data_IF_759925323531
#
_entry.id   IF_759925323531
#
_cell.length_a   1.000
_cell.length_b   1.000
_cell.length_c   1.000
_cell.angle_alpha   90.00
_cell.angle_beta   90.00
_cell.angle_gamma   90.00
#
_symmetry.space_group_name_H-M   'P 1'
#
loop_
_entity.id
_entity.type
_entity.pdbx_description
1 polymer ?
#
# COMPACT_ATOMS: atom_id res chain seq x y z
N UNK A 1 -10.98 9.92 30.87
CA UNK A 1 -10.95 10.77 29.67
C UNK A 1 -9.43 11.47 29.18
N UNK A 2 -8.31 11.37 30.13
CA UNK A 2 -6.96 10.77 29.98
C UNK A 2 -6.92 10.18 28.82
N UNK A 3 -6.86 9.23 28.99
CA UNK A 3 -6.31 7.79 28.49
C UNK A 3 -6.75 8.23 26.90
N UNK A 4 -8.09 8.28 26.63
CA UNK A 4 -8.23 8.29 25.19
C UNK A 4 -8.12 10.12 24.45
N UNK A 5 -7.43 10.54 24.79
CA UNK A 5 -6.87 12.11 24.57
C UNK A 5 -4.95 11.03 23.84
N UNK A 6 -4.90 10.32 24.81
CA UNK A 6 -3.35 10.08 25.02
C UNK A 6 -3.27 8.71 23.58
N UNK A 7 -4.73 8.30 23.40
CA UNK A 7 -4.93 6.93 22.11
C UNK A 7 -4.89 8.32 20.94
N UNK A 8 -5.93 9.13 20.80
CA UNK A 8 -5.81 10.00 19.63
C UNK A 8 -4.59 11.05 19.55
N UNK A 9 -3.80 10.96 20.34
CA UNK A 9 -2.07 11.88 20.13
C UNK A 9 -1.15 10.68 19.59
N UNK A 10 -1.40 9.62 20.16
CA UNK A 10 -0.68 8.63 19.21
C UNK A 10 -1.34 8.24 17.60
N UNK A 11 -2.46 8.62 17.72
CA UNK A 11 -3.28 8.35 16.21
C UNK A 11 -2.63 9.26 15.51
N UNK A 12 -2.87 10.39 15.82
CA UNK A 12 -1.84 11.62 15.04
C UNK A 12 -0.35 11.42 15.04
N UNK A 13 -0.09 10.73 15.64
CA UNK A 13 1.41 10.87 15.36
C UNK A 13 2.32 12.16 16.36
N UNK A 14 1.38 12.68 17.42
CA UNK A 14 2.04 13.90 17.99
C UNK A 14 2.39 13.73 19.97
N UNK A 15 3.36 14.66 20.22
CA UNK A 15 3.56 14.60 21.37
C UNK A 15 2.20 15.42 22.53
N UNK A 16 1.95 14.99 23.52
CA UNK A 16 1.18 16.11 24.61
C UNK A 16 2.01 17.63 24.16
N UNK A 17 2.53 17.29 24.36
CA UNK A 17 3.33 19.26 24.32
C UNK A 17 2.80 19.84 22.98
N UNK A 18 3.03 19.09 21.89
CA UNK A 18 2.76 19.92 20.81
C UNK A 18 1.17 19.91 20.52
N UNK A 19 0.57 18.87 21.19
CA UNK A 19 -0.89 18.91 21.17
C UNK A 19 -0.87 20.09 21.97
N UNK A 20 -0.83 20.20 22.90
CA UNK A 20 -1.20 21.28 23.66
C UNK A 20 -1.01 22.88 23.56
N UNK A 21 0.30 22.69 22.90
CA UNK A 21 0.65 24.34 22.44
C UNK A 21 -0.58 24.45 20.77
N UNK A 22 -0.74 23.51 19.81
CA UNK A 22 -1.89 23.54 19.00
C UNK A 22 -2.88 23.70 19.12
N UNK A 23 -3.79 23.87 20.36
CA UNK A 23 -4.57 23.79 21.06
C UNK A 23 -4.97 25.34 21.84
N UNK A 24 -3.62 25.52 21.89
CA UNK A 24 -3.62 26.53 22.81
C UNK A 24 -4.00 26.64 24.66
N UNK A 25 -3.79 25.39 24.93
CA UNK A 25 -3.90 25.05 26.38
C UNK A 25 -3.06 24.89 26.85
N UNK A 26 -3.15 25.33 28.25
CA UNK A 26 -1.57 25.07 29.24
C UNK A 26 -1.06 23.84 29.14
N UNK A 27 0.46 24.04 29.28
CA UNK A 27 1.38 23.19 29.43
C UNK A 27 0.98 22.04 30.83
N UNK A 28 0.89 20.15 30.35
CA UNK A 28 0.21 19.34 31.21
C UNK A 28 -1.34 19.33 31.28
N UNK A 29 -1.90 20.35 30.76
CA UNK A 29 -3.26 19.94 30.52
C UNK A 29 -3.74 18.64 30.14
N UNK A 30 -2.90 17.93 29.27
CA UNK A 30 -3.54 16.56 28.99
C UNK A 30 -3.28 15.62 30.10
N UNK A 31 -2.38 16.05 31.30
CA UNK A 31 -2.06 15.21 32.25
C UNK A 31 -3.36 15.16 33.27
N UNK A 32 -3.83 16.11 33.53
CA UNK A 32 -4.68 17.11 34.22
C UNK A 32 -5.97 17.01 34.03
N UNK A 33 -6.71 16.45 32.63
CA UNK A 33 -7.60 16.29 32.10
C UNK A 33 -8.55 15.06 33.00
N UNK A 34 -9.67 15.53 33.91
CA UNK A 34 -10.60 14.61 34.56
C UNK A 34 -11.81 14.28 33.82
N UNK A 35 -13.17 14.18 34.40
CA UNK A 35 -14.05 13.38 34.00
C UNK A 35 -14.61 14.45 32.96
N UNK A 36 -14.32 15.71 33.99
CA UNK A 36 -15.10 16.95 34.01
C UNK A 36 -14.81 17.79 32.76
N UNK A 37 -14.19 17.95 31.89
CA UNK A 37 -14.06 18.82 30.66
C UNK A 37 -14.87 20.11 30.54
N UNK A 38 -14.32 21.35 30.70
CA UNK A 38 -14.65 22.62 30.75
C UNK A 38 -14.83 22.65 28.89
N UNK A 39 -16.00 23.20 28.41
CA UNK A 39 -16.58 23.75 27.16
C UNK A 39 -15.47 24.56 26.31
N UNK A 40 -15.29 25.35 27.20
CA UNK A 40 -14.19 26.12 26.70
C UNK A 40 -12.24 25.53 26.02
N UNK A 41 -12.16 24.28 26.98
CA UNK A 41 -11.39 23.86 26.38
C UNK A 41 -11.51 22.73 25.53
N UNK A 42 -12.73 22.19 25.79
CA UNK A 42 -13.55 21.33 24.45
C UNK A 42 -13.40 22.14 22.65
N UNK A 43 -13.78 23.36 22.45
CA UNK A 43 -13.81 24.35 21.82
C UNK A 43 -12.47 24.28 21.18
N UNK A 44 -11.49 24.37 21.90
CA UNK A 44 -10.59 24.77 21.34
C UNK A 44 -9.89 23.34 21.15
N UNK A 45 -10.48 22.56 21.07
CA UNK A 45 -9.78 20.94 20.46
C UNK A 45 -10.29 20.81 19.43
N UNK A 46 -11.43 21.01 19.51
CA UNK A 46 -12.86 20.68 17.86
C UNK A 46 -12.17 21.68 17.12
N UNK A 47 -11.90 22.86 17.46
CA UNK A 47 -11.31 24.37 16.41
C UNK A 47 -10.04 23.33 15.32
N UNK A 48 -9.02 22.87 16.50
CA UNK A 48 -7.66 22.35 15.60
C UNK A 48 -8.27 21.00 15.02
N UNK A 49 -9.26 19.65 15.50
CA UNK A 49 -9.16 18.66 15.66
C UNK A 49 -11.13 18.48 15.15
N UNK A 50 -11.37 19.06 14.24
CA UNK A 50 -12.95 19.14 14.02
C UNK A 50 -13.25 17.89 13.73
N UNK A 51 -12.49 16.85 13.49
CA UNK A 51 -12.88 15.10 12.88
C UNK A 51 -12.67 14.59 14.38
N UNK A 52 -11.99 15.10 15.29
CA UNK A 52 -12.41 14.03 16.80
C UNK A 52 -13.65 14.25 16.99
N UNK A 53 -14.21 13.19 17.65
CA UNK A 53 -15.59 12.73 17.94
C UNK A 53 -15.67 13.56 19.66
N UNK A 54 -16.40 14.34 20.13
CA UNK A 54 -16.46 14.67 21.11
C UNK A 54 -17.02 13.63 22.34
N UNK A 55 -18.19 12.72 21.69
CA UNK A 55 -19.00 11.70 22.23
C UNK A 55 -17.65 10.96 22.65
N UNK A 56 -17.44 10.17 21.39
CA UNK A 56 -15.90 9.67 22.34
C UNK A 56 -15.18 9.57 23.45
N UNK A 57 -14.91 10.82 23.02
CA UNK A 57 -13.73 11.53 24.21
C UNK A 57 -14.30 11.60 25.60
N UNK A 58 -15.77 12.35 25.48
CA UNK A 58 -16.29 12.52 27.16
C UNK A 58 -17.05 11.05 27.84
N UNK A 59 -17.43 10.58 26.59
CA UNK A 59 -18.32 9.13 27.18
C UNK A 59 -17.29 7.67 26.60
N UNK A 60 -16.34 7.39 25.80
CA UNK A 60 -15.75 6.37 25.67
C UNK A 60 -16.46 5.87 23.93
N UNK A 61 -17.73 6.00 24.22
CA UNK A 61 -18.57 5.05 23.34
C UNK A 61 -18.55 5.73 21.32
N UNK A 62 -18.59 4.87 20.75
CA UNK A 62 -18.14 5.33 19.21
C UNK A 62 -16.96 5.43 18.72
N UNK A 63 -16.89 5.69 17.57
CA UNK A 63 -15.33 6.00 16.91
C UNK A 63 -14.98 7.01 17.29
N UNK A 64 -13.41 6.99 17.64
CA UNK A 64 -12.60 8.19 17.99
C UNK A 64 -12.62 9.16 17.50
N UNK A 65 -12.68 9.30 15.77
CA UNK A 65 -12.84 9.94 14.48
C UNK A 65 -13.75 9.89 13.63
N UNK A 66 -14.47 11.18 13.66
CA UNK A 66 -15.83 11.48 12.86
C UNK A 66 -15.23 11.42 11.31
N UNK A 67 -15.72 10.05 10.58
CA UNK A 67 -15.23 9.91 8.83
C UNK A 67 -16.27 11.39 8.52
N UNK A 68 -16.24 12.34 7.61
CA UNK A 68 -16.44 13.06 7.54
C UNK A 68 -17.44 12.61 6.22
N UNK A 69 -18.09 11.88 6.17
CA UNK A 69 -18.77 11.59 4.66
C UNK A 69 -19.88 12.68 4.08
N UNK A 70 -18.79 12.86 3.11
CA UNK A 70 -19.57 14.35 2.00
C UNK A 70 -20.35 14.09 1.98
N UNK A 71 -21.81 13.91 1.79
CA UNK A 71 -23.14 13.75 1.54
C UNK A 71 -23.17 14.89 0.40
N UNK A 72 -22.51 15.22 -0.69
CA UNK A 72 -22.96 15.87 -1.65
C UNK A 72 -24.57 15.95 -2.14
N UNK A 73 -25.48 16.09 -0.98
CA UNK A 73 -26.69 16.36 -1.33
C UNK A 73 -26.89 17.80 -1.99
N UNK A 74 -27.19 17.36 -3.60
CA UNK A 74 -26.87 18.57 -4.79
C UNK A 74 -28.51 19.29 -4.63
N UNK A 75 -29.38 18.06 -3.98
CA UNK A 75 -31.08 18.83 -3.74
C UNK A 75 -30.98 18.37 -2.24
N UNK A 76 -31.29 19.07 -1.83
CA UNK A 76 -31.67 19.28 0.07
C UNK A 76 -32.74 17.90 0.45
N UNK A 77 -32.95 17.08 -0.29
CA UNK A 77 -34.05 16.55 0.71
C UNK A 77 -33.31 15.57 1.97
N UNK A 78 -33.97 16.06 3.13
CA UNK A 78 -34.07 15.61 4.28
C UNK A 78 -34.60 14.30 4.32
N UNK A 79 -33.14 13.33 4.43
CA UNK A 79 -33.91 11.56 4.76
C UNK A 79 -33.98 11.63 6.14
N UNK A 80 -35.18 11.61 6.52
CA UNK A 80 -35.46 10.87 7.62
C UNK A 80 -36.02 9.65 7.85
N UNK A 81 -35.18 8.93 7.96
CA UNK A 81 -35.62 6.67 8.00
C UNK A 81 -36.22 6.19 6.83
N UNK A 82 -35.19 6.51 5.84
CA UNK A 82 -35.68 5.73 4.30
C UNK A 82 -34.19 5.38 3.85
N UNK A 83 -33.91 3.89 3.92
CA UNK A 83 -33.01 3.22 3.38
C UNK A 83 -32.36 3.74 2.21
N UNK A 84 -31.07 4.08 2.04
CA UNK A 84 -30.56 4.36 0.58
C UNK A 84 -30.74 3.74 -0.13
N UNK A 85 -30.59 2.79 -1.32
CA UNK A 85 -30.53 1.88 -2.10
C UNK A 85 -29.31 2.52 -2.60
N UNK A 86 -28.64 1.93 -2.80
CA UNK A 86 -27.00 2.24 -3.59
C UNK A 86 -27.61 1.89 -5.06
N UNK A 87 -27.21 2.30 -5.87
CA UNK A 87 -27.40 2.05 -7.54
C UNK A 87 -26.58 1.01 -7.69
N UNK A 88 -27.06 -0.07 -7.76
CA UNK A 88 -26.37 -2.02 -7.37
C UNK A 88 -25.94 -1.54 -8.81
N UNK A 89 -26.37 -1.23 -9.94
CA UNK A 89 -25.80 -1.40 -11.17
C UNK A 89 -24.81 -0.81 -11.72
N UNK A 90 -24.01 -0.18 -10.69
CA UNK A 90 -22.87 0.13 -11.03
C UNK A 90 -21.58 -0.06 -10.04
N UNK A 91 -22.18 -0.66 -8.71
CA UNK A 91 -21.47 -1.82 -7.80
C UNK A 91 -21.05 -3.26 -8.46
N UNK A 92 -22.00 -3.42 -9.35
CA UNK A 92 -21.95 -4.83 -9.90
C UNK A 92 -21.14 -4.97 -11.36
N UNK A 93 -21.67 -3.73 -12.17
CA UNK A 93 -20.45 -3.45 -13.25
C UNK A 93 -19.13 -3.32 -13.19
N UNK A 94 -18.44 -2.89 -11.43
CA UNK A 94 -17.24 -2.46 -11.14
C UNK A 94 -16.74 -4.03 -10.54
N UNK A 95 -17.67 -4.65 -10.04
CA UNK A 95 -17.04 -6.09 -9.31
C UNK A 95 -17.00 -6.91 -10.89
N UNK A 96 -18.08 -7.19 -11.70
CA UNK A 96 -17.50 -7.70 -13.34
C UNK A 96 -16.56 -7.66 -13.75
N UNK A 97 -15.71 -5.83 -13.37
CA UNK A 97 -14.38 -5.43 -14.22
C UNK A 97 -13.51 -5.92 -13.49
N UNK A 98 -13.77 -6.23 -12.12
CA UNK A 98 -12.59 -6.69 -11.60
C UNK A 98 -12.54 -8.09 -11.59
N UNK A 99 -13.47 -9.11 -11.55
CA UNK A 99 -13.15 -10.34 -12.31
C UNK A 99 -12.27 -10.33 -13.39
N UNK A 100 -13.14 -9.42 -14.04
CA UNK A 100 -12.01 -9.77 -15.48
C UNK A 100 -10.92 -9.35 -15.69
N UNK A 101 -10.35 -8.25 -14.78
CA UNK A 101 -8.88 -7.77 -14.35
C UNK A 101 -8.14 -8.75 -13.53
N UNK A 102 -8.97 -9.49 -12.55
CA UNK A 102 -8.42 -10.86 -12.15
C UNK A 102 -7.61 -11.89 -12.99
N UNK A 103 -8.77 -11.79 -13.72
CA UNK A 103 -8.65 -13.23 -14.72
C UNK A 103 -7.73 -12.89 -15.83
N UNK A 104 -7.50 -11.50 -16.18
CA UNK A 104 -6.47 -11.04 -17.09
C UNK A 104 -4.76 -11.25 -16.32
N UNK A 105 -4.82 -10.89 -15.27
CA UNK A 105 -3.59 -10.91 -14.29
C UNK A 105 -3.37 -12.48 -14.24
N UNK A 106 -4.04 -13.12 -13.66
CA UNK A 106 -3.96 -14.82 -13.83
C UNK A 106 -3.56 -15.32 -14.93
N UNK A 107 -3.81 -15.04 -16.22
CA UNK A 107 -3.07 -15.33 -17.98
C UNK A 107 -2.09 -14.88 -17.98
N UNK A 108 -1.71 -13.48 -17.54
CA UNK A 108 -0.57 -12.81 -17.82
C UNK A 108 0.75 -13.60 -16.87
N UNK A 109 0.35 -13.93 -15.93
CA UNK A 109 1.64 -14.62 -14.44
C UNK A 109 1.89 -16.06 -15.01
N UNK A 110 0.34 -17.06 -15.83
CA UNK A 110 1.27 -18.12 -16.57
C UNK A 110 2.07 -18.17 -17.89
N UNK A 111 1.66 -16.64 -18.40
CA UNK A 111 2.41 -16.45 -19.90
C UNK A 111 4.09 -16.55 -19.48
N UNK A 112 4.25 -15.25 -18.19
CA UNK A 112 5.60 -15.25 -17.81
C UNK A 112 6.22 -16.39 -17.26
N UNK A 113 5.18 -17.20 -16.45
CA UNK A 113 6.09 -18.76 -16.20
C UNK A 113 6.26 -19.37 -17.37
N UNK A 114 5.69 -19.42 -18.68
CA UNK A 114 5.63 -20.16 -19.90
C UNK A 114 6.90 -19.72 -20.87
N UNK A 115 7.05 -18.01 -20.49
CA UNK A 115 7.97 -17.51 -21.20
C UNK A 115 9.67 -17.30 -19.95
N UNK A 116 9.88 -17.90 -19.01
CA UNK A 116 10.67 -18.24 -18.16
C UNK A 116 10.97 -19.20 -18.34
N UNK A 117 10.28 -20.72 -18.32
CA UNK A 117 10.96 -21.91 -18.87
C UNK A 117 11.67 -21.76 -20.30
N UNK A 118 10.60 -21.20 -21.15
CA UNK A 118 11.66 -21.04 -22.65
C UNK A 118 12.79 -20.46 -22.61
N UNK A 119 13.38 -19.09 -21.41
CA UNK A 119 14.58 -18.84 -21.17
C UNK A 119 15.51 -19.64 -20.99
N UNK A 120 14.94 -20.39 -19.54
CA UNK A 120 15.56 -21.32 -19.27
C UNK A 120 16.33 -22.61 -20.04
N UNK A 121 15.46 -22.97 -21.04
CA UNK A 121 15.98 -23.65 -21.89
C UNK A 121 16.81 -23.33 -22.61
N UNK A 122 16.32 -22.01 -23.53
CA UNK A 122 17.37 -21.43 -24.39
C UNK A 122 19.07 -21.29 -24.04
N UNK A 123 19.00 -20.19 -22.51
CA UNK A 123 20.39 -20.77 -21.72
C UNK A 123 20.96 -22.07 -21.29
N UNK A 124 20.41 -22.77 -21.22
CA UNK A 124 21.19 -24.35 -21.02
C UNK A 124 21.61 -24.97 -22.92
N UNK A 125 20.61 -24.71 -23.78
CA UNK A 125 21.08 -24.17 -25.23
C UNK A 125 22.82 -23.86 -25.40
N UNK A 126 22.32 -22.56 -25.04
CA UNK A 126 23.57 -21.60 -24.81
C UNK A 126 25.15 -22.29 -24.73
N UNK A 127 24.91 -22.60 -23.30
CA UNK A 127 25.68 -23.55 -22.80
C UNK A 127 26.77 -24.42 -23.59
N UNK A 128 25.63 -25.29 -24.12
CA UNK A 128 25.65 -26.74 -24.52
C UNK A 128 26.56 -26.51 -25.82
N UNK A 129 26.47 -25.51 -26.59
CA UNK A 129 26.52 -24.78 -28.00
C UNK A 129 28.17 -23.98 -27.65
N UNK A 130 28.26 -23.05 -26.57
CA UNK A 130 29.82 -22.76 -26.37
C UNK A 130 30.82 -23.51 -25.54
N UNK A 131 30.41 -24.83 -25.17
CA UNK A 131 31.17 -26.10 -24.93
C UNK A 131 31.64 -27.12 -26.35
N UNK A 132 31.19 -26.89 -27.63
CA UNK A 132 31.26 -27.23 -28.70
C UNK A 132 32.53 -26.93 -29.09
N UNK A 133 31.88 -25.17 -29.40
CA UNK A 133 33.10 -24.06 -29.93
C UNK A 133 34.58 -24.08 -29.18
N UNK A 134 34.53 -24.52 -27.88
CA UNK A 134 35.70 -24.94 -27.03
C UNK A 134 35.90 -26.09 -27.38
N UNK A 135 35.41 -27.08 -27.41
CA UNK A 135 36.22 -28.15 -28.23
C UNK A 135 37.00 -28.62 -29.44
N UNK A 136 35.88 -27.48 -30.48
CA UNK A 136 36.07 -27.40 -31.84
C UNK A 136 37.41 -26.25 -32.04
N UNK A 137 37.24 -25.06 -31.31
CA UNK A 137 38.73 -24.41 -31.02
C UNK A 137 39.85 -25.41 -30.71
N UNK A 138 40.03 -26.52 -29.78
CA UNK A 138 40.71 -26.72 -29.51
C UNK A 138 41.33 -28.16 -30.70
N UNK A 139 40.65 -28.77 -31.29
CA UNK A 139 40.64 -29.44 -32.61
C UNK A 139 41.42 -28.89 -33.74
N UNK A 140 40.89 -27.26 -33.83
CA UNK A 140 41.99 -26.62 -35.07
C UNK A 140 43.31 -26.16 -34.32
N UNK A 141 43.40 -25.97 -33.25
CA UNK A 141 44.84 -25.31 -32.59
C UNK A 141 45.70 -26.70 -32.79
N UNK A 142 44.81 -28.01 -32.47
CA UNK A 142 45.79 -29.51 -32.66
C UNK A 142 46.41 -29.80 -33.91
N UNK A 143 45.44 -29.17 -35.07
CA UNK A 143 45.54 -29.20 -36.40
C UNK A 143 46.82 -28.43 -36.76
N UNK A 144 46.52 -27.33 -36.60
CA UNK A 144 47.50 -26.08 -36.82
C UNK A 144 49.11 -26.91 -36.00
N UNK A 145 48.82 -27.30 -35.30
CA UNK A 145 50.43 -27.32 -34.42
C UNK A 145 51.19 -28.48 -35.22
N UNK A 146 50.22 -29.46 -35.70
CA UNK A 146 50.68 -30.51 -36.53
C UNK A 146 51.29 -30.14 -37.94
N UNK A 147 50.26 -28.95 -38.82
CA UNK A 147 50.73 -28.77 -40.05
C UNK A 147 52.46 -28.15 -39.66
N UNK A 148 52.02 -26.87 -38.56
CA UNK A 148 53.33 -26.17 -38.26
C UNK A 148 54.78 -27.28 -38.33
N UNK A 149 54.44 -28.34 -37.76
CA UNK A 149 55.62 -29.25 -37.18
C UNK A 149 55.73 -29.90 -38.83
N UNK A 150 54.75 -30.34 -39.64
CA UNK A 150 55.55 -30.97 -40.83
C UNK A 150 56.10 -30.15 -41.88
N UNK A 151 55.81 -28.71 -41.82
CA UNK A 151 56.33 -27.75 -42.56
C UNK A 151 57.80 -27.42 -41.87
N UNK A 152 58.18 -27.65 -40.77
CA UNK A 152 59.90 -27.44 -40.47
C UNK A 152 60.36 -28.42 -40.66
N UNK A 153 59.94 -29.66 -40.71
CA UNK A 153 60.61 -30.94 -41.27
C UNK A 153 60.98 -31.40 -42.87
N UNK A 154 60.61 -30.45 -43.43
CA UNK A 154 61.02 -30.38 -45.16
C UNK A 154 61.88 -29.06 -45.57
#
# INVERSE_FOLDING_TARGET
MKERLIEFLAYLNIGQLKFEENTGLSRGFVNKVGDSLRESSLEKILAKYPDLNTNWLKTGEGEMVRYSTNQNNVHGDNIHGHSVTVNKTNVDKLFDLLQAKDEQIRVKDKQIKTKDEQIRVKDKQIKTKDEQIRVKDKQINNLLSIINSNKSSN
#
